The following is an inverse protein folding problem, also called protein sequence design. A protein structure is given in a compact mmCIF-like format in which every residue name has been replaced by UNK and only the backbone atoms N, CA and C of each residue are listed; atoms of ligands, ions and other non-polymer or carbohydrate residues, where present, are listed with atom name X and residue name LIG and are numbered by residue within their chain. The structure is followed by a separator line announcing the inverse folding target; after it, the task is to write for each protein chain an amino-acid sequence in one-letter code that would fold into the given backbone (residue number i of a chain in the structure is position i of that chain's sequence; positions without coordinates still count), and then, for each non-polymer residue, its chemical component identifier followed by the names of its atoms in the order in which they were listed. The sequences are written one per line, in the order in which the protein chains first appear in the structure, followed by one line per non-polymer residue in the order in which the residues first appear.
data_IF_642085082170
#
_entry.id   IF_642085082170
#
_cell.length_a   1.000
_cell.length_b   1.000
_cell.length_c   1.000
_cell.angle_alpha   90.00
_cell.angle_beta   90.00
_cell.angle_gamma   90.00
#
_symmetry.space_group_name_H-M   'P 1'
#
loop_
_entity.id
_entity.type
_entity.pdbx_description
1 polymer ?
#
# COMPACT_ATOMS: atom_id res chain seq x y z
N UNK A 1 -16.31 7.94 22.87
CA UNK A 1 -16.07 9.79 22.26
C UNK A 1 -14.99 10.20 23.36
N UNK A 2 -13.61 9.69 23.01
CA UNK A 2 -11.97 9.42 23.24
C UNK A 2 -11.25 10.93 22.14
N UNK A 3 -11.01 11.64 22.41
CA UNK A 3 -9.93 12.40 21.86
C UNK A 3 -8.96 12.04 22.21
N UNK A 4 -8.24 11.70 21.41
CA UNK A 4 -6.23 10.74 21.53
C UNK A 4 -5.92 12.89 20.98
N UNK A 5 -5.89 14.12 21.60
CA UNK A 5 -5.30 14.76 21.22
C UNK A 5 -3.19 14.36 21.32
N UNK A 6 -2.48 14.31 20.34
CA UNK A 6 -1.54 14.30 20.33
C UNK A 6 -0.69 15.93 20.14
N UNK A 7 0.16 16.12 20.64
CA UNK A 7 1.07 17.19 20.66
C UNK A 7 1.53 18.25 20.00
N UNK A 8 1.05 17.54 18.42
CA UNK A 8 1.62 18.19 17.41
C UNK A 8 -0.07 18.55 16.46
N UNK A 9 0.00 19.70 16.73
CA UNK A 9 -1.39 20.85 16.11
C UNK A 9 -1.75 20.33 14.60
N UNK A 10 -1.96 18.73 14.44
CA UNK A 10 -2.21 17.97 13.32
C UNK A 10 -4.05 17.54 13.49
N UNK A 11 -5.06 18.32 12.52
CA UNK A 11 -6.43 17.75 11.92
C UNK A 11 -6.38 16.47 11.68
N UNK A 12 -6.33 15.37 12.42
CA UNK A 12 -6.83 14.30 12.43
C UNK A 12 -8.40 14.24 12.43
N UNK A 13 -8.64 14.75 10.65
CA UNK A 13 -10.20 14.40 10.54
C UNK A 13 -11.00 12.53 10.57
N UNK A 14 -10.85 12.81 11.66
CA UNK A 14 -11.86 11.70 11.91
C UNK A 14 -13.77 11.66 11.78
N UNK A 15 -14.01 11.46 10.51
CA UNK A 15 -14.65 11.78 10.20
C UNK A 15 -16.14 11.66 11.47
N UNK A 16 -16.50 11.95 11.96
CA UNK A 16 -17.72 12.04 12.82
C UNK A 16 -18.77 12.70 12.03
N UNK A 17 -19.87 11.65 12.11
CA UNK A 17 -20.77 11.69 10.63
C UNK A 17 -21.07 12.89 10.70
N UNK A 18 -21.13 14.32 9.85
CA UNK A 18 -22.14 14.92 10.04
C UNK A 18 -22.69 15.29 8.36
N UNK A 19 -23.19 13.49 8.14
CA UNK A 19 -23.70 13.13 6.99
C UNK A 19 -24.95 14.40 6.06
N UNK A 20 -24.67 15.84 6.02
CA UNK A 20 -25.65 16.18 5.29
C UNK A 20 -26.09 15.15 4.51
N UNK A 21 -27.42 15.04 4.36
CA UNK A 21 -28.42 13.87 3.39
C UNK A 21 -27.63 13.78 2.32
N UNK A 22 -27.15 12.96 1.64
CA UNK A 22 -26.64 12.51 0.36
C UNK A 22 -27.60 11.86 -0.20
N UNK A 23 -28.55 11.98 -1.23
CA UNK A 23 -29.35 10.98 -1.52
C UNK A 23 -28.58 9.80 -1.76
N UNK A 24 -28.76 8.53 -1.59
CA UNK A 24 -28.30 7.59 -1.99
C UNK A 24 -28.75 7.07 -3.29
N UNK A 25 -29.36 7.67 -3.75
CA UNK A 25 -30.04 7.38 -5.06
C UNK A 25 -29.00 8.27 -6.07
N UNK A 26 -28.20 8.76 -5.65
CA UNK A 26 -27.36 9.56 -6.33
C UNK A 26 -25.63 9.02 -6.91
N UNK A 27 -25.99 8.13 -5.88
CA UNK A 27 -24.46 6.79 -5.35
C UNK A 27 -24.55 6.25 -6.48
N UNK A 28 -25.45 5.42 -7.12
CA UNK A 28 -25.33 4.19 -7.70
C UNK A 28 -25.16 4.73 -9.35
N UNK A 29 -24.98 6.05 -9.53
CA UNK A 29 -24.73 6.10 -11.01
C UNK A 29 -23.44 6.01 -11.35
N UNK A 30 -22.15 6.50 -10.13
CA UNK A 30 -20.47 6.43 -10.39
C UNK A 30 -20.40 4.78 -10.78
N UNK A 31 -19.51 4.55 -11.93
CA UNK A 31 -18.64 3.44 -12.33
C UNK A 31 -17.52 3.60 -11.68
N UNK A 32 -16.81 1.98 -11.34
CA UNK A 32 -15.76 1.97 -10.59
C UNK A 32 -15.15 0.94 -11.54
N UNK A 33 -14.15 1.04 -12.03
CA UNK A 33 -13.42 -0.15 -12.33
C UNK A 33 -11.75 -0.21 -11.78
N UNK A 34 -11.73 -1.25 -11.25
CA UNK A 34 -10.51 -1.87 -10.15
C UNK A 34 -9.48 -2.84 -11.23
N UNK A 35 -8.41 -2.40 -11.29
CA UNK A 35 -7.50 -2.89 -12.32
C UNK A 35 -6.52 -3.35 -11.63
N UNK A 36 -6.31 -4.72 -11.63
CA UNK A 36 -5.96 -5.98 -10.55
C UNK A 36 -6.51 -6.32 -9.80
N UNK A 37 -7.04 -7.91 -9.87
CA UNK A 37 -8.21 -8.47 -8.94
C UNK A 37 -7.20 -9.74 -8.16
N UNK A 38 -6.09 -9.19 -7.85
CA UNK A 38 -4.96 -9.99 -6.86
C UNK A 38 -5.97 -9.95 -4.84
N UNK A 39 -4.51 -9.69 -4.37
CA UNK A 39 -5.15 -9.90 -2.68
C UNK A 39 -5.63 -8.72 -2.19
N UNK A 40 -5.22 -7.41 -2.99
CA UNK A 40 -5.79 -6.18 -2.39
C UNK A 40 -6.97 -5.59 -3.57
N UNK A 41 -7.20 -6.10 -4.70
CA UNK A 41 -8.04 -5.62 -5.60
C UNK A 41 -8.94 -6.38 -5.52
N UNK A 42 -9.25 -7.48 -5.53
CA UNK A 42 -10.50 -8.22 -5.10
C UNK A 42 -11.35 -7.66 -3.86
N UNK A 43 -10.90 -7.44 -3.02
CA UNK A 43 -11.52 -6.92 -1.37
C UNK A 43 -11.74 -5.38 -1.87
N UNK A 44 -10.99 -5.05 -2.26
CA UNK A 44 -11.13 -3.39 -2.53
C UNK A 44 -12.87 -3.61 -3.45
N UNK A 45 -12.45 -3.85 -4.79
CA UNK A 45 -13.83 -3.95 -5.69
C UNK A 45 -14.90 -4.16 -5.30
N UNK A 46 -14.71 -5.43 -4.20
CA UNK A 46 -15.82 -6.22 -3.60
C UNK A 46 -16.34 -4.91 -2.35
N UNK A 47 -15.52 -4.22 -1.55
CA UNK A 47 -16.07 -3.29 -0.51
C UNK A 47 -16.78 -2.33 -1.54
N UNK A 48 -16.59 -1.74 -2.48
CA UNK A 48 -17.29 -0.69 -3.58
C UNK A 48 -18.30 -1.27 -3.97
N UNK A 49 -18.39 -2.40 -4.39
CA UNK A 49 -19.68 -3.17 -4.84
C UNK A 49 -20.68 -2.97 -3.47
N UNK A 50 -20.09 -3.62 -2.39
CA UNK A 50 -20.85 -3.30 -1.12
C UNK A 50 -21.27 -2.14 -0.72
N UNK A 51 -20.74 -1.37 -1.32
CA UNK A 51 -21.23 0.08 -0.79
C UNK A 51 -22.18 0.89 -1.99
N UNK A 52 -22.29 -0.06 -2.62
CA UNK A 52 -23.65 0.28 -3.60
C UNK A 52 -23.38 1.18 -5.09
N UNK A 53 -21.89 1.09 -5.12
CA UNK A 53 -21.50 1.55 -6.46
C UNK A 53 -21.34 0.14 -7.53
N UNK A 54 -21.53 0.92 -8.96
CA UNK A 54 -21.54 -0.11 -10.50
C UNK A 54 -19.67 -0.22 -10.35
N UNK A 55 -19.19 -1.71 -9.89
CA UNK A 55 -18.10 -1.54 -10.05
C UNK A 55 -17.55 -2.92 -11.05
N UNK A 56 -16.91 -2.65 -12.01
CA UNK A 56 -16.20 -3.75 -12.90
C UNK A 56 -14.70 -4.37 -12.52
N UNK A 57 -14.62 -5.47 -12.31
CA UNK A 57 -12.97 -5.25 -11.76
C UNK A 57 -12.18 -6.33 -13.40
N UNK A 58 -11.06 -5.50 -13.52
CA UNK A 58 -9.99 -5.91 -15.13
C UNK A 58 -8.98 -6.69 -14.09
N UNK A 59 -8.88 -7.76 -15.17
CA UNK A 59 -7.28 -8.86 -14.64
C UNK A 59 -6.65 -9.26 -15.78
N UNK A 60 -5.71 -9.38 -16.15
CA UNK A 60 -5.10 -10.23 -17.19
C UNK A 60 -5.21 -11.09 -16.94
N UNK A 61 -5.23 -11.74 -15.74
CA UNK A 61 -5.29 -13.31 -15.44
C UNK A 61 -6.75 -13.79 -15.50
N UNK A 62 -6.77 -15.02 -16.44
CA UNK A 62 -8.56 -15.53 -16.23
C UNK A 62 -8.40 -16.03 -15.10
N UNK A 63 -7.83 -16.87 -14.80
CA UNK A 63 -8.35 -17.41 -13.11
C UNK A 63 -8.55 -16.35 -11.94
N UNK A 64 -7.96 -15.41 -12.08
CA UNK A 64 -8.13 -13.87 -11.35
C UNK A 64 -9.50 -13.05 -11.34
N UNK A 65 -9.90 -13.33 -12.67
CA UNK A 65 -11.34 -12.67 -12.98
C UNK A 65 -12.31 -13.99 -12.95
N UNK A 66 -12.49 -15.24 -12.75
CA UNK A 66 -13.10 -16.36 -12.32
C UNK A 66 -12.94 -16.05 -11.08
N UNK A 67 -12.36 -16.11 -10.49
CA UNK A 67 -12.42 -15.99 -8.56
C UNK A 67 -12.97 -14.55 -8.68
N UNK A 68 -12.86 -13.67 -9.31
CA UNK A 68 -13.66 -12.26 -9.06
C UNK A 68 -15.04 -12.27 -9.67
N UNK A 69 -15.45 -13.06 -10.43
CA UNK A 69 -16.90 -12.68 -10.99
C UNK A 69 -17.89 -13.87 -9.78
N UNK A 70 -17.37 -14.22 -8.75
CA UNK A 70 -18.68 -14.88 -7.71
C UNK A 70 -18.82 -13.76 -6.97
N UNK A 71 -18.19 -12.61 -7.30
CA UNK A 71 -18.36 -11.55 -6.10
C UNK A 71 -18.91 -9.83 -7.17
N UNK A 72 -17.97 -10.10 -8.13
CA UNK A 72 -18.29 -8.33 -8.87
C UNK A 72 -18.20 -8.64 -10.58
N UNK A 73 -18.61 -7.85 -10.85
CA UNK A 73 -18.33 -8.24 -12.68
C UNK A 73 -16.88 -8.57 -13.14
N UNK A 74 -16.56 -8.69 -13.45
CA UNK A 74 -14.90 -8.82 -14.18
C UNK A 74 -14.76 -9.29 -15.40
N UNK A 75 -13.50 -8.82 -16.03
CA UNK A 75 -13.04 -9.02 -17.73
C UNK A 75 -11.83 -8.81 -17.58
N UNK A 76 -11.01 -10.10 -18.45
CA UNK A 76 -9.68 -9.87 -18.94
C UNK A 76 -9.94 -8.70 -20.08
N UNK A 77 -10.71 -7.98 -20.61
CA UNK A 77 -10.61 -7.67 -22.07
C UNK A 77 -11.06 -6.18 -21.37
N UNK A 78 -9.90 -5.40 -22.05
CA UNK A 78 -10.13 -3.83 -21.91
C UNK A 78 -11.28 -3.41 -22.23
N UNK A 79 -11.62 -3.54 -23.54
CA UNK A 79 -12.79 -3.10 -24.30
C UNK A 79 -13.87 -3.93 -23.74
N UNK A 80 -14.08 -4.80 -22.41
CA UNK A 80 -15.26 -4.77 -21.98
C UNK A 80 -15.47 -3.94 -20.72
N UNK A 81 -14.97 -3.36 -20.73
CA UNK A 81 -14.92 -1.79 -19.53
C UNK A 81 -15.98 -0.87 -20.00
N UNK A 82 -17.00 -0.46 -19.34
CA UNK A 82 -17.54 0.38 -19.76
C UNK A 82 -17.21 1.84 -20.25
N UNK A 83 -17.30 2.33 -21.16
CA UNK A 83 -16.36 3.74 -21.42
C UNK A 83 -17.23 5.14 -21.20
N UNK A 84 -17.96 5.00 -19.86
CA UNK A 84 -18.05 5.84 -19.44
C UNK A 84 -18.17 6.10 -17.92
N UNK A 85 -17.21 4.83 -17.83
CA UNK A 85 -15.92 4.58 -16.38
C UNK A 85 -15.79 5.53 -15.99
N UNK A 86 -16.24 6.48 -14.66
CA UNK A 86 -15.49 7.54 -14.30
C UNK A 86 -14.39 7.44 -13.30
N UNK A 87 -14.47 6.48 -12.38
CA UNK A 87 -13.31 5.88 -11.44
C UNK A 87 -12.68 4.65 -11.70
N UNK A 88 -10.93 4.70 -11.65
CA UNK A 88 -10.02 3.41 -11.96
C UNK A 88 -9.25 3.57 -10.65
N UNK A 89 -9.35 2.57 -10.03
CA UNK A 89 -8.47 2.41 -9.06
C UNK A 89 -7.71 1.14 -9.37
N UNK A 90 -6.37 1.43 -9.12
CA UNK A 90 -5.11 0.45 -9.79
C UNK A 90 -4.59 -0.27 -8.70
N UNK A 91 -4.99 -1.51 -8.67
CA UNK A 91 -4.42 -2.39 -7.65
C UNK A 91 -3.42 -3.98 -8.19
N UNK A 92 -2.74 -3.27 -9.23
CA UNK A 92 -1.61 -4.08 -9.57
C UNK A 92 -0.26 -4.60 -9.05
N UNK A 93 -0.06 -5.80 -8.80
CA UNK A 93 1.44 -6.29 -8.41
C UNK A 93 2.37 -4.94 -8.96
N UNK A 94 3.29 -4.96 -7.78
CA UNK A 94 4.36 -4.22 -8.11
C UNK A 94 5.95 -5.12 -7.91
N UNK A 95 6.72 -5.41 -8.28
CA UNK A 95 8.08 -5.98 -8.35
C UNK A 95 9.49 -5.79 -7.92
N UNK A 96 10.01 -6.56 -7.90
CA UNK A 96 11.51 -5.85 -8.63
C UNK A 96 12.07 -6.80 -9.99
N UNK A 97 12.56 -5.92 -10.78
CA UNK A 97 13.92 -6.76 -11.70
C UNK A 97 15.03 -6.28 -11.20
N UNK A 98 15.79 -7.92 -10.72
CA UNK A 98 16.75 -8.03 -9.64
C UNK A 98 16.90 -6.74 -8.24
N UNK A 99 17.29 -6.04 -8.41
CA UNK A 99 17.19 -5.14 -7.20
C UNK A 99 16.29 -3.57 -7.18
N UNK A 100 16.21 -3.21 -8.57
CA UNK A 100 15.11 -2.24 -9.23
C UNK A 100 14.12 -2.44 -9.06
N UNK A 101 12.77 -1.49 -8.46
CA UNK A 101 11.90 -1.41 -8.88
C UNK A 101 11.07 -1.81 -10.48
N UNK A 102 10.47 -3.03 -10.50
CA UNK A 102 9.42 -3.03 -11.65
C UNK A 102 7.92 -2.68 -11.55
N UNK A 103 7.70 -1.88 -12.70
CA UNK A 103 6.76 -1.21 -12.75
C UNK A 103 5.56 -1.74 -13.75
N UNK A 104 6.70 -2.51 -14.73
CA UNK A 104 5.22 -2.91 -16.11
C UNK A 104 4.22 -3.14 -15.70
N UNK A 105 3.63 -3.50 -14.70
CA UNK A 105 2.41 -3.72 -14.58
C UNK A 105 1.44 -2.35 -14.41
N UNK A 106 1.97 -1.56 -13.58
CA UNK A 106 1.81 -0.02 -13.46
C UNK A 106 1.35 0.34 -14.44
N UNK A 107 2.58 0.88 -15.44
CA UNK A 107 2.55 1.54 -16.52
C UNK A 107 1.57 1.03 -17.60
N UNK A 108 1.56 -0.17 -17.63
CA UNK A 108 0.97 -1.27 -18.67
C UNK A 108 -0.75 -0.85 -18.46
N UNK A 109 -1.20 -0.53 -17.26
CA UNK A 109 -2.41 -0.20 -17.03
C UNK A 109 -2.72 1.28 -17.24
N UNK A 110 -2.17 2.09 -16.68
CA UNK A 110 -2.14 3.59 -16.62
C UNK A 110 -2.51 3.92 -18.11
N UNK A 111 -1.55 3.46 -19.33
CA UNK A 111 -1.61 3.51 -20.69
C UNK A 111 -3.24 2.93 -20.85
N UNK A 112 -3.90 1.79 -20.38
CA UNK A 112 -4.86 1.12 -21.05
C UNK A 112 -6.38 2.20 -20.38
N UNK A 113 -5.64 3.06 -19.17
CA UNK A 113 -6.09 3.70 -18.59
C UNK A 113 -6.72 5.11 -19.37
N UNK A 114 -5.25 5.60 -19.67
CA UNK A 114 -5.65 6.97 -20.62
C UNK A 114 -6.21 6.88 -21.77
N UNK A 115 -6.53 5.79 -22.35
CA UNK A 115 -7.67 5.90 -23.44
C UNK A 115 -9.25 6.25 -23.24
N UNK A 116 -9.68 5.96 -21.49
CA UNK A 116 -10.99 6.77 -21.36
C UNK A 116 -10.73 7.88 -21.03
N UNK A 117 -11.92 8.78 -20.23
CA UNK A 117 -12.13 10.08 -19.88
C UNK A 117 -12.37 10.57 -18.86
N UNK A 118 -11.41 9.42 -17.54
CA UNK A 118 -11.83 9.42 -15.89
C UNK A 118 -12.00 11.08 -15.49
N UNK A 119 -13.01 10.75 -14.37
CA UNK A 119 -13.20 11.58 -13.72
C UNK A 119 -12.03 11.52 -12.76
N UNK A 120 -11.11 10.46 -12.24
CA UNK A 120 -9.96 10.10 -11.27
C UNK A 120 -9.66 8.82 -11.38
N UNK A 121 -8.07 8.83 -11.45
CA UNK A 121 -7.39 7.56 -11.58
C UNK A 121 -6.67 7.36 -10.29
N UNK A 122 -7.12 6.69 -9.50
CA UNK A 122 -6.05 6.53 -8.10
C UNK A 122 -5.32 5.28 -7.78
N UNK A 123 -3.90 5.33 -7.78
CA UNK A 123 -2.77 4.23 -8.02
C UNK A 123 -2.94 4.10 -6.32
N UNK A 124 -3.16 2.69 -6.30
CA UNK A 124 -3.72 1.97 -4.98
C UNK A 124 -1.89 1.39 -4.24
N UNK A 125 -2.00 0.92 -5.34
CA UNK A 125 -0.63 -0.30 -5.60
C UNK A 125 0.58 0.54 -5.01
N UNK A 126 1.56 0.20 -4.47
CA UNK A 126 3.04 0.63 -3.75
C UNK A 126 3.83 0.90 -4.99
N UNK A 127 4.33 1.86 -4.75
CA UNK A 127 5.01 2.40 -6.30
C UNK A 127 5.77 3.67 -5.10
N UNK A 128 7.45 3.77 -6.05
CA UNK A 128 8.50 4.85 -5.77
C UNK A 128 8.09 6.13 -5.69
N UNK A 129 9.25 6.80 -4.84
CA UNK A 129 8.71 8.63 -5.23
C UNK A 129 9.06 8.55 -6.78
N UNK A 130 8.08 9.68 -6.99
CA UNK A 130 7.84 10.57 -8.15
C UNK A 130 7.35 10.06 -9.12
N UNK A 131 6.74 8.15 -8.92
CA UNK A 131 6.09 7.89 -10.24
C UNK A 131 4.87 8.47 -10.92
N UNK A 132 3.80 8.66 -9.61
CA UNK A 132 2.85 9.37 -9.94
C UNK A 132 2.67 10.68 -11.05
N UNK A 133 3.50 11.33 -10.55
CA UNK A 133 4.28 12.48 -11.76
C UNK A 133 4.62 12.27 -12.89
N UNK A 134 5.86 11.38 -13.02
CA UNK A 134 5.68 10.54 -14.04
C UNK A 134 4.88 10.08 -15.06
N UNK A 135 3.83 9.49 -14.39
CA UNK A 135 2.41 8.91 -15.44
C UNK A 135 1.60 9.61 -15.45
N UNK A 136 1.43 11.20 -14.43
CA UNK A 136 1.07 11.85 -14.79
C UNK A 136 1.27 12.91 -16.33
N UNK A 137 2.85 13.19 -15.99
CA UNK A 137 2.98 13.83 -17.22
C UNK A 137 2.92 13.09 -18.70
N UNK A 138 3.74 11.84 -18.72
CA UNK A 138 3.93 10.92 -19.90
C UNK A 138 2.73 9.92 -20.63
N UNK A 139 2.18 9.80 -19.35
CA UNK A 139 0.74 8.78 -19.48
C UNK A 139 -0.20 9.55 -19.87
N UNK A 140 -0.81 10.29 -19.33
CA UNK A 140 -1.82 10.92 -18.98
C UNK A 140 -1.77 12.33 -19.52
N UNK A 141 -0.29 12.88 -20.31
CA UNK A 141 0.11 14.35 -20.86
C UNK A 141 -0.81 15.22 -19.92
N UNK A 142 -1.19 15.43 -18.48
CA UNK A 142 -1.27 16.27 -17.57
C UNK A 142 -2.78 16.14 -17.50
N UNK A 143 -3.57 15.34 -18.62
CA UNK A 143 -4.43 16.13 -18.69
C UNK A 143 -6.30 15.27 -17.45
N UNK A 144 -5.30 13.69 -17.00
CA UNK A 144 -6.27 12.86 -15.50
C UNK A 144 -5.93 13.55 -14.54
N UNK A 145 -6.97 13.86 -13.40
CA UNK A 145 -7.02 13.78 -12.46
C UNK A 145 -6.27 12.45 -12.11
N UNK A 146 -4.73 12.59 -11.27
CA UNK A 146 -4.33 11.28 -10.15
C UNK A 146 -4.05 11.14 -8.56
N UNK A 147 -4.82 10.29 -8.02
CA UNK A 147 -4.04 10.06 -6.42
C UNK A 147 -3.40 9.30 -6.11
N UNK A 148 -2.59 9.00 -5.20
CA UNK A 148 -2.33 7.98 -4.69
C UNK A 148 -2.70 7.64 -3.45
N UNK A 149 -3.10 6.34 -3.10
CA UNK A 149 -3.79 6.24 -1.81
C UNK A 149 -3.44 4.72 -1.48
N UNK A 150 -1.98 4.65 -1.05
CA UNK A 150 -1.69 3.16 -1.17
C UNK A 150 -2.33 2.58 -0.13
N UNK A 151 -2.28 1.56 -0.05
CA UNK A 151 -3.17 -0.26 1.20
C UNK A 151 -1.90 -0.33 2.43
N UNK A 152 -2.63 -0.45 3.30
CA UNK A 152 -2.39 -0.89 4.52
C UNK A 152 -2.74 -2.31 4.98
N UNK A 153 -3.38 -2.80 3.88
CA UNK A 153 -4.72 -4.29 4.46
C UNK A 153 -3.57 -5.15 4.38
N UNK A 154 -4.15 -6.28 5.51
CA UNK A 154 -3.25 -7.24 6.01
C UNK A 154 -4.66 -8.46 5.86
N UNK A 155 -4.15 -9.60 5.32
CA UNK A 155 -5.12 -10.42 5.00
C UNK A 155 -5.27 -11.29 5.73
N UNK A 156 -4.55 -11.38 6.87
CA UNK A 156 -4.62 -12.47 7.65
C UNK A 156 -5.95 -11.97 8.81
N UNK A 157 -5.70 -10.75 9.21
CA UNK A 157 -6.54 -9.81 9.88
C UNK A 157 -7.48 -8.72 9.17
N UNK A 158 -8.15 -9.38 8.38
CA UNK A 158 -8.86 -8.00 7.47
C UNK A 158 -9.98 -7.91 8.51
N UNK A 159 -10.43 -7.95 9.36
CA UNK A 159 -11.69 -7.08 9.84
C UNK A 159 -10.84 -6.05 10.68
N UNK A 160 -9.89 -5.92 11.00
CA UNK A 160 -9.07 -4.94 12.02
C UNK A 160 -8.48 -4.06 10.48
N UNK A 161 -7.69 -4.85 9.72
CA UNK A 161 -7.15 -4.25 9.10
C UNK A 161 -7.40 -4.41 7.37
N UNK A 162 -8.40 -4.04 6.78
CA UNK A 162 -9.65 -4.44 5.70
C UNK A 162 -9.17 -3.22 4.87
N UNK A 163 -10.22 -2.93 4.00
CA UNK A 163 -9.91 -1.90 2.55
C UNK A 163 -10.56 -0.42 3.81
N UNK A 164 -11.38 -0.51 4.60
CA UNK A 164 -11.99 0.75 5.43
C UNK A 164 -11.22 1.20 6.43
N UNK A 165 -9.46 1.40 6.50
CA UNK A 165 -8.73 2.27 7.11
C UNK A 165 -8.23 3.41 6.84
N UNK A 166 -7.68 3.57 8.14
CA UNK A 166 -6.89 5.19 7.57
C UNK A 166 -5.75 5.23 6.88
N UNK A 167 -5.51 5.48 5.89
CA UNK A 167 -4.54 5.32 4.81
C UNK A 167 -3.87 6.71 4.31
N UNK A 168 -2.50 7.22 4.13
CA UNK A 168 -2.13 8.15 3.49
C UNK A 168 -2.69 8.68 1.95
N UNK A 169 -3.28 9.85 1.97
CA UNK A 169 -3.89 10.53 0.32
C UNK A 169 -3.03 11.44 0.12
N UNK A 170 -2.38 11.40 -1.27
CA UNK A 170 -1.87 12.35 -2.16
C UNK A 170 -2.83 12.43 -3.34
N UNK A 171 -2.45 14.03 -3.91
CA UNK A 171 -3.26 13.93 -5.29
C UNK A 171 -2.21 14.92 -6.14
N UNK A 172 -2.02 14.65 -7.33
CA UNK A 172 -1.06 15.47 -7.89
C UNK A 172 -0.94 16.86 -8.01
N UNK A 173 -2.24 17.46 -7.95
CA UNK A 173 -2.81 18.90 -7.66
C UNK A 173 -4.11 19.02 -6.91
N UNK A 174 -3.99 20.19 -6.70
CA UNK A 174 -5.25 20.86 -5.77
C UNK A 174 -6.86 20.06 -6.52
N UNK A 175 -7.26 19.66 -7.42
CA UNK A 175 -8.19 19.53 -8.37
C UNK A 175 -8.33 17.95 -8.10
N UNK A 176 -7.12 17.01 -8.32
CA UNK A 176 -6.92 15.55 -7.99
C UNK A 176 -7.50 15.52 -6.31
N UNK A 177 -6.73 15.96 -5.93
CA UNK A 177 -6.86 16.10 -4.44
C UNK A 177 -8.13 16.11 -3.98
N UNK A 178 -8.93 17.14 -4.58
CA UNK A 178 -10.44 17.30 -4.27
C UNK A 178 -11.57 16.23 -4.59
N UNK A 179 -11.02 15.95 -5.74
CA UNK A 179 -11.52 14.37 -6.50
C UNK A 179 -11.56 13.43 -5.64
N UNK A 180 -10.44 12.99 -5.40
CA UNK A 180 -10.11 11.83 -4.05
C UNK A 180 -10.73 11.84 -3.02
N UNK A 181 -10.99 13.07 -2.43
CA UNK A 181 -11.62 13.12 -0.99
C UNK A 181 -12.85 12.58 -1.13
N UNK A 182 -13.30 13.44 -2.17
CA UNK A 182 -14.94 13.22 -2.54
C UNK A 182 -15.28 11.97 -2.56
N UNK A 183 -14.45 11.53 -3.29
CA UNK A 183 -14.18 9.41 -3.74
C UNK A 183 -14.07 8.74 -2.60
N UNK A 184 -13.30 8.81 -1.73
CA UNK A 184 -13.09 7.77 -0.52
C UNK A 184 -13.98 8.36 0.51
N UNK A 185 -14.52 9.76 0.44
CA UNK A 185 -15.32 10.01 1.98
C UNK A 185 -16.97 9.71 1.65
N UNK A 186 -17.10 9.34 0.55
CA UNK A 186 -18.59 8.83 -0.43
C UNK A 186 -17.91 7.00 -0.15
N UNK A 187 -17.01 6.50 0.04
CA UNK A 187 -16.87 4.65 -0.03
C UNK A 187 -16.47 4.95 2.04
N UNK A 188 -16.79 6.04 2.88
CA UNK A 188 -16.27 5.95 4.32
C UNK A 188 -15.29 5.31 4.75
N UNK A 189 -14.13 5.81 3.37
CA UNK A 189 -12.73 5.16 3.89
C UNK A 189 -11.91 6.45 4.39
N UNK A 190 -11.53 6.37 5.68
CA UNK A 190 -11.04 7.86 6.29
C UNK A 190 -8.96 7.87 5.74
N UNK A 191 -9.10 8.91 5.59
CA UNK A 191 -8.20 9.49 4.68
C UNK A 191 -6.73 10.41 5.51
N UNK A 192 -6.07 10.35 5.55
CA UNK A 192 -4.65 11.84 6.07
C UNK A 192 -3.93 12.36 4.81
N UNK A 193 -4.65 13.45 4.41
CA UNK A 193 -3.91 14.32 3.10
C UNK A 193 -2.61 14.73 3.44
N UNK A 194 -1.88 14.36 2.42
CA UNK A 194 -0.40 15.18 2.41
C UNK A 194 -0.15 15.32 1.14
N UNK A 195 0.31 16.58 0.44
CA UNK A 195 1.19 17.68 0.01
C UNK A 195 2.38 17.39 -0.35
N UNK A 196 3.62 17.77 -1.18
CA UNK A 196 3.24 16.86 -2.15
C UNK A 196 2.94 15.44 -2.77
N UNK A 197 1.99 14.75 -3.76
CA UNK A 197 2.21 13.92 -3.79
C UNK A 197 2.80 12.51 -3.57
N UNK A 198 4.16 12.80 -3.71
CA UNK A 198 5.67 12.34 -3.33
C UNK A 198 5.58 11.92 -1.65
N UNK A 199 5.00 12.74 -0.94
CA UNK A 199 5.08 12.20 0.55
C UNK A 199 3.70 10.83 0.38
N UNK A 200 2.90 10.96 -0.29
CA UNK A 200 1.68 9.42 -0.21
C UNK A 200 2.88 8.57 -0.35
N UNK A 201 3.66 8.34 -1.99
CA UNK A 201 4.60 7.35 -2.29
C UNK A 201 5.77 6.72 -1.29
N UNK A 202 6.23 7.89 -0.32
CA UNK A 202 7.41 7.83 0.50
C UNK A 202 6.63 7.25 1.74
N UNK A 203 5.48 7.37 2.60
CA UNK A 203 4.84 6.95 3.33
C UNK A 203 5.46 6.03 3.26
N UNK A 204 3.90 4.98 2.28
CA UNK A 204 3.96 3.31 2.72
C UNK A 204 5.11 2.66 2.22
N UNK A 205 6.63 3.45 1.47
CA UNK A 205 7.26 2.71 1.27
C UNK A 205 8.27 2.66 2.87
N UNK A 206 8.57 3.82 3.26
CA UNK A 206 8.79 4.16 5.11
C UNK A 206 8.05 3.35 5.35
N UNK A 207 6.96 2.84 6.26
CA UNK A 207 6.48 2.39 6.65
C UNK A 207 6.64 0.74 6.94
N UNK A 208 6.97 0.07 5.14
CA UNK A 208 7.10 -1.25 5.37
C UNK A 208 9.18 -1.42 5.25
N UNK A 209 9.88 -0.42 5.02
CA UNK A 209 11.41 -0.45 5.40
C UNK A 209 11.31 0.02 6.79
N UNK A 210 11.03 0.42 7.39
CA UNK A 210 11.35 1.13 8.94
C UNK A 210 11.02 -0.46 9.72
N UNK A 211 9.44 -1.30 9.25
CA UNK A 211 9.32 -2.37 10.08
C UNK A 211 9.97 -3.54 9.70
N UNK A 212 10.95 -3.32 8.31
CA UNK A 212 12.38 -4.22 7.91
C UNK A 212 13.50 -3.96 9.13
N UNK A 213 13.64 -2.94 9.29
CA UNK A 213 14.71 -2.66 10.15
C UNK A 213 14.26 -2.57 11.98
N UNK A 214 12.93 -2.94 12.05
CA UNK A 214 12.97 -3.43 13.64
C UNK A 214 13.17 -4.59 13.67
N UNK A 215 12.71 -5.50 12.80
CA UNK A 215 12.64 -7.00 12.79
C UNK A 215 14.38 -7.44 12.66
N UNK A 216 15.51 -6.36 11.54
CA UNK A 216 16.39 -6.73 11.38
C UNK A 216 17.11 -6.59 12.80
N UNK A 217 17.03 -6.18 13.45
CA UNK A 217 17.05 -5.45 15.07
C UNK A 217 17.20 -6.60 15.73
N UNK A 218 15.94 -7.56 16.14
CA UNK A 218 15.44 -7.82 16.83
C UNK A 218 16.14 -9.33 16.31
N UNK A 219 16.55 -10.16 15.18
CA UNK A 219 17.21 -10.70 14.46
C UNK A 219 18.52 -10.82 15.04
N UNK A 220 19.55 -9.53 14.83
CA UNK A 220 20.80 -9.51 15.29
C UNK A 220 20.88 -9.50 17.03
N UNK A 221 19.93 -9.04 17.58
CA UNK A 221 19.80 -9.05 19.55
C UNK A 221 19.63 -10.61 19.40
N UNK A 222 18.54 -11.79 18.86
CA UNK A 222 18.41 -12.77 18.58
C UNK A 222 20.04 -14.00 18.94
N UNK A 223 20.75 -13.29 18.23
CA UNK A 223 22.06 -14.09 17.16
C UNK A 223 22.64 -13.87 18.96
N UNK A 224 22.86 -12.54 19.23
CA UNK A 224 23.98 -12.16 20.53
C UNK A 224 23.16 -12.43 21.87
N UNK A 225 22.02 -13.34 21.77
CA UNK A 225 21.59 -13.81 23.48
C UNK A 225 21.94 -15.14 22.66
N UNK A 226 21.66 -15.56 21.96
CA UNK A 226 21.86 -17.13 21.54
C UNK A 226 23.80 -17.25 22.01
N UNK A 227 24.44 -16.52 21.71
CA UNK A 227 26.42 -16.26 22.26
C UNK A 227 26.26 -16.44 23.36
N UNK A 228 25.43 -15.54 24.22
CA UNK A 228 25.30 -15.75 25.30
C UNK A 228 24.39 -16.40 26.51
N UNK A 229 24.09 -17.46 26.08
CA UNK A 229 23.52 -18.15 26.62
C UNK A 229 22.12 -17.90 27.48
N UNK A 230 21.36 -16.36 26.51
CA UNK A 230 20.58 -15.63 27.14
C UNK A 230 19.44 -16.26 26.29
N UNK A 231 18.04 -16.06 27.36
CA UNK A 231 16.92 -16.43 26.33
C UNK A 231 16.16 -15.04 25.52
N UNK A 232 16.16 -15.20 24.75
CA UNK A 232 15.69 -13.63 23.80
C UNK A 232 14.47 -13.60 24.15
N UNK A 233 13.46 -14.36 24.28
CA UNK A 233 11.89 -14.54 24.05
C UNK A 233 11.85 -13.42 26.14
N UNK A 234 12.74 -13.99 26.83
CA UNK A 234 12.83 -13.21 28.04
C UNK A 234 13.43 -11.75 27.85
N UNK A 235 14.34 -11.78 27.29
CA UNK A 235 14.92 -10.15 26.77
C UNK A 235 14.34 -9.55 26.53
N UNK A 236 13.02 -10.26 25.05
CA UNK A 236 11.84 -9.43 23.84
C UNK A 236 11.15 -8.94 24.86
N UNK A 237 10.36 -9.77 25.84
CA UNK A 237 9.50 -9.07 26.95
C UNK A 237 9.99 -8.33 27.87
N UNK A 238 10.97 -8.55 28.50
CA UNK A 238 11.52 -7.13 29.21
C UNK A 238 11.40 -5.80 28.69
N UNK A 239 11.96 -6.05 27.67
CA UNK A 239 12.59 -4.73 26.77
C UNK A 239 10.91 -4.10 26.50
N UNK A 240 9.99 -4.96 26.53
CA UNK A 240 8.35 -4.01 25.83
C UNK A 240 7.99 -3.99 27.09
N UNK A 241 8.28 -4.10 28.02
CA UNK A 241 7.24 -3.15 28.79
C UNK A 241 7.77 -1.89 29.50
N UNK A 242 8.53 -1.17 28.63
CA UNK A 242 8.69 -0.11 28.43
C UNK A 242 7.61 0.81 27.66
N UNK A 243 7.37 1.92 28.04
CA UNK A 243 6.07 1.97 27.13
C UNK A 243 6.14 2.42 25.46
N UNK A 244 7.55 2.77 25.38
CA UNK A 244 8.20 3.01 24.38
C UNK A 244 9.10 2.27 23.61
N UNK A 245 9.05 1.03 24.12
CA UNK A 245 9.69 0.07 23.07
C UNK A 245 8.47 -1.54 22.30
N UNK A 246 8.68 -1.50 21.34
CA UNK A 246 7.95 -2.19 20.92
C UNK A 246 9.03 -3.11 19.92
N UNK A 247 9.54 -4.60 20.52
CA UNK A 247 10.80 -5.13 19.82
C UNK A 247 9.85 -6.33 18.87
N UNK A 248 9.86 -6.57 18.29
CA UNK A 248 9.25 -7.85 17.60
C UNK A 248 9.77 -8.55 17.39
N UNK A 249 9.41 -10.24 17.47
CA UNK A 249 10.05 -11.45 17.68
C UNK A 249 11.09 -11.53 16.37
N UNK A 250 11.93 -11.89 16.31
CA UNK A 250 12.91 -12.83 15.46
C UNK A 250 12.54 -14.31 14.77
N UNK A 251 11.82 -14.64 13.63
CA UNK A 251 11.34 -15.59 13.56
C UNK A 251 12.70 -16.23 12.24
N UNK A 252 12.13 -16.48 11.22
CA UNK A 252 12.66 -17.35 10.55
C UNK A 252 13.41 -16.44 9.21
N UNK A 253 13.59 -15.39 9.69
CA UNK A 253 14.45 -13.96 8.42
C UNK A 253 12.72 -13.16 8.35
N UNK A 254 13.07 -12.13 7.51
CA UNK A 254 11.88 -11.38 7.28
C UNK A 254 11.46 -11.51 5.84
N UNK A 255 10.80 -12.38 5.37
CA UNK A 255 9.77 -12.78 4.96
C UNK A 255 8.56 -12.20 3.88
N UNK A 256 8.16 -12.81 2.89
CA UNK A 256 6.87 -12.31 2.35
C UNK A 256 7.46 -11.40 0.93
N UNK A 257 6.15 -10.65 0.51
CA UNK A 257 6.66 -10.05 -0.93
C UNK A 257 6.81 -8.47 -0.59
N UNK A 258 5.95 -7.99 0.80
CA UNK A 258 6.33 -6.63 0.70
C UNK A 258 7.28 -5.97 1.32
N UNK A 259 7.87 -6.49 2.42
CA UNK A 259 9.09 -5.71 3.59
C UNK A 259 10.16 -5.68 2.35
N UNK A 260 10.80 -7.09 1.65
CA UNK A 260 12.11 -7.33 0.99
C UNK A 260 11.46 -6.43 -0.27
N UNK A 261 10.97 -5.81 -0.59
CA UNK A 261 10.79 -5.45 -1.94
C UNK A 261 10.74 -4.00 -1.03
N UNK A 262 9.92 -3.54 -0.73
CA UNK A 262 9.67 -2.21 -0.43
C UNK A 262 10.48 -1.56 0.31
N UNK A 263 11.87 -2.05 0.98
CA UNK A 263 12.88 -1.72 1.79
C UNK A 263 14.11 -1.40 0.44
N UNK A 264 13.77 -1.86 -0.69
CA UNK A 264 14.67 -1.54 -1.64
C UNK A 264 14.01 -0.66 -3.10
N UNK A 265 12.97 -0.32 -2.60
CA UNK A 265 12.41 0.61 -3.40
C UNK A 265 12.95 2.17 -2.48
N UNK A 266 13.37 2.07 -0.87
CA UNK A 266 13.56 3.18 -0.38
C UNK A 266 15.04 3.78 -0.37
N UNK A 267 15.94 2.44 -0.52
CA UNK A 267 16.96 2.35 -1.01
C UNK A 267 17.75 2.70 -2.46
N UNK A 268 16.53 2.98 -3.46
CA UNK A 268 16.65 3.13 -4.80
C UNK A 268 16.30 4.64 -4.60
N UNK A 269 15.40 4.93 -4.35
CA UNK A 269 15.29 6.26 -3.99
C UNK A 269 16.18 7.35 -3.31
N UNK A 270 17.10 6.88 -2.08
CA UNK A 270 17.81 7.18 -1.76
C UNK A 270 18.86 7.57 -2.89
N UNK A 271 19.46 6.44 -3.53
CA UNK A 271 20.19 6.17 -4.16
C UNK A 271 20.09 7.27 -5.96
N UNK A 272 18.86 7.37 -6.17
CA UNK A 272 18.44 8.90 -6.98
C UNK A 272 18.74 9.99 -6.30
N UNK A 273 18.63 10.00 -5.10
CA UNK A 273 18.99 11.48 -4.58
C UNK A 273 20.77 11.47 -4.06
N UNK A 274 21.39 10.72 -4.65
CA UNK A 274 22.87 10.61 -4.73
C UNK A 274 23.53 10.76 -2.75
N UNK A 275 22.50 9.52 -2.01
CA UNK A 275 22.69 9.46 -0.97
C UNK A 275 22.84 7.56 -0.53
N UNK A 276 24.09 7.80 0.43
CA UNK A 276 24.30 5.79 0.68
C UNK A 276 23.08 5.60 1.84
N UNK A 277 22.11 4.85 1.82
CA UNK A 277 21.56 4.78 2.71
C UNK A 277 21.85 3.48 4.03
N UNK A 278 22.88 3.76 4.57
CA UNK A 278 23.44 3.17 5.70
C UNK A 278 22.59 2.13 6.55
N UNK A 279 21.94 2.81 6.77
CA UNK A 279 20.61 1.76 7.63
C UNK A 279 20.26 0.69 6.71
N UNK A 280 19.89 1.14 6.17
CA UNK A 280 19.11 0.07 5.38
C UNK A 280 19.62 -0.91 4.64
N UNK A 281 20.89 -0.57 4.56
CA UNK A 281 21.85 -1.89 3.71
C UNK A 281 22.24 -2.37 4.80
N UNK A 282 22.72 -1.85 6.44
CA UNK A 282 22.73 -3.01 7.10
C UNK A 282 21.70 -3.76 7.70
N UNK A 283 20.78 -3.23 7.93
CA UNK A 283 19.34 -4.20 7.78
C UNK A 283 19.21 -5.26 7.35
N UNK A 284 19.53 -5.19 5.66
CA UNK A 284 19.82 -6.35 4.49
C UNK A 284 20.72 -7.20 5.06
N UNK A 285 21.99 -6.83 4.91
CA UNK A 285 23.18 -7.55 5.42
C UNK A 285 22.35 -8.23 7.33
N UNK A 286 22.01 -7.72 8.16
CA UNK A 286 21.64 -8.67 9.01
C UNK A 286 21.00 -9.63 8.77
N UNK A 287 19.59 -9.64 8.27
CA UNK A 287 18.61 -10.68 8.02
C UNK A 287 19.27 -11.30 6.84
N UNK A 288 19.97 -11.02 6.22
CA UNK A 288 20.91 -12.08 5.28
C UNK A 288 21.72 -13.08 6.21
N UNK A 289 22.49 -12.81 7.08
CA UNK A 289 23.89 -13.07 7.78
C UNK A 289 23.03 -14.21 9.00
N UNK A 290 21.09 -13.44 9.38
CA UNK A 290 20.48 -14.41 10.45
C UNK A 290 20.13 -15.09 9.68
N UNK A 291 19.48 -15.82 8.40
CA UNK A 291 18.83 -16.40 7.50
C UNK A 291 20.42 -17.67 7.43
N UNK A 292 21.33 -16.74 7.50
CA UNK A 292 22.77 -18.15 7.14
C UNK A 292 22.80 -18.51 7.94
N UNK A 293 23.14 -18.06 9.74
CA UNK A 293 22.92 -19.05 11.10
C UNK A 293 22.00 -19.35 11.30
N UNK A 294 20.81 -19.75 11.09
CA UNK A 294 19.49 -20.42 10.92
C UNK A 294 19.85 -21.81 10.66
N UNK A 295 20.22 -21.63 9.30
CA UNK A 295 20.62 -22.96 8.64
C UNK A 295 21.89 -23.47 8.50
N UNK A 296 22.75 -22.77 9.52
CA UNK A 296 23.79 -23.35 9.94
C UNK A 296 23.45 -24.16 11.04
N UNK A 297 22.58 -23.78 12.11
CA UNK A 297 22.05 -24.23 13.01
C UNK A 297 20.96 -25.37 13.10
N UNK A 298 20.42 -25.38 12.03
CA UNK A 298 19.88 -27.25 11.56
C UNK A 298 20.62 -28.19 11.07
N UNK A 299 21.97 -27.58 10.89
CA UNK A 299 22.55 -28.89 9.90
C UNK A 299 23.63 -29.53 11.51
N UNK A 300 23.57 -28.58 12.39
CA UNK A 300 24.24 -29.37 13.47
C UNK A 300 23.07 -29.60 14.85
N UNK A 301 21.70 -29.87 14.41
CA UNK A 301 20.81 -30.39 15.16
C UNK A 301 20.44 -31.61 15.04
#
# INVERSE_FOLDING_TARGET
MEHVCSDYGMLIYLSSCHLGNWDQKKLSHFSICVMGLGTIGLPTATYFQRAGYNVIGYDVSPKAVEKAQAHIEATTKINGIPSDTEFFVICVTTGLLGEKPDLSSVYDVCSKTSTFTPRLVSIESTIPVGVCRHIHETIFDSRINLSHFPHRYWPDDAERHGVAQLRVLGGINKESMRQAKKFYESLKIPWFAVDPIEIAEMTKVVENAYRYVQIAFAEELRIICEKKNLDFSALRNSCNTKWNVDLPEARDGIGGTCLPKDIRYLIDTAQEAARKPELLLAALEVDKNYRKHLLEALVYA
#
